data_IF_971794772174
#
_entry.id   IF_971794772174
#
_cell.length_a   1.000
_cell.length_b   1.000
_cell.length_c   1.000
_cell.angle_alpha   90.00
_cell.angle_beta   90.00
_cell.angle_gamma   90.00
#
_symmetry.space_group_name_H-M   'P 1'
#
loop_
_entity.id
_entity.type
_entity.pdbx_description
1 polymer ?
#
# COMPACT_ATOMS: atom_id res chain seq x y z
N UNK A 1 13.36 -12.25 -6.70
CA UNK A 1 12.48 -12.03 -5.79
C UNK A 1 11.31 -11.77 -4.63
N UNK A 2 11.11 -12.65 -3.63
CA UNK A 2 9.49 -12.16 -3.21
C UNK A 2 10.40 -11.27 -1.67
N UNK A 3 9.44 -10.39 -2.05
CA UNK A 3 9.57 -9.20 -0.77
C UNK A 3 8.52 -9.53 0.38
N UNK A 4 8.89 -9.57 1.75
CA UNK A 4 8.08 -9.73 2.66
C UNK A 4 6.97 -8.75 3.10
N UNK A 5 5.83 -9.17 3.22
CA UNK A 5 4.76 -7.82 3.33
C UNK A 5 5.01 -7.03 4.38
N UNK A 6 6.08 -7.33 5.48
CA UNK A 6 6.46 -5.92 6.41
C UNK A 6 7.49 -5.16 5.42
N UNK A 7 7.92 -6.04 4.96
CA UNK A 7 9.12 -4.68 4.00
C UNK A 7 8.59 -3.76 2.51
N UNK A 8 7.62 -4.37 2.23
CA UNK A 8 6.47 -4.07 1.52
C UNK A 8 5.24 -2.89 2.00
N UNK A 9 5.06 -2.86 3.34
CA UNK A 9 4.26 -1.96 4.33
C UNK A 9 5.86 -0.73 4.59
N UNK A 10 6.76 -1.10 4.92
CA UNK A 10 7.96 -0.20 5.48
C UNK A 10 7.96 0.78 4.37
N UNK A 11 8.42 0.46 3.14
CA UNK A 11 8.21 1.19 2.05
C UNK A 11 7.49 1.92 1.24
N UNK A 12 5.99 1.36 1.47
CA UNK A 12 4.58 2.25 1.52
C UNK A 12 4.70 3.55 2.59
N UNK A 13 5.06 3.54 3.40
CA UNK A 13 4.98 4.48 4.63
C UNK A 13 5.79 5.18 4.41
N UNK A 14 7.45 5.14 4.39
CA UNK A 14 8.05 5.67 3.87
C UNK A 14 7.96 6.54 2.63
N UNK A 15 7.41 6.03 1.58
CA UNK A 15 6.75 7.10 0.23
C UNK A 15 5.67 8.29 0.77
N UNK A 16 4.76 7.58 1.65
CA UNK A 16 4.30 8.43 2.56
C UNK A 16 4.77 9.68 2.96
N UNK A 17 5.54 9.32 3.73
CA UNK A 17 6.64 10.45 4.47
C UNK A 17 7.20 11.32 3.44
N UNK A 18 7.88 10.94 2.71
CA UNK A 18 8.29 11.27 1.69
C UNK A 18 7.69 12.40 0.73
N UNK A 19 6.49 12.16 0.18
CA UNK A 19 5.47 12.78 -0.11
C UNK A 19 4.98 14.00 0.56
N UNK A 20 4.72 13.68 2.15
CA UNK A 20 4.70 15.07 2.91
C UNK A 20 5.44 15.71 3.04
N UNK A 21 6.55 15.92 2.74
CA UNK A 21 7.40 16.63 2.70
C UNK A 21 7.82 16.77 1.14
N UNK A 22 7.60 16.90 0.03
CA UNK A 22 8.16 16.68 -1.39
C UNK A 22 7.00 17.85 -1.64
N UNK A 23 5.58 17.30 -1.80
CA UNK A 23 4.69 17.44 -2.29
C UNK A 23 4.27 19.17 -1.99
N UNK A 24 4.27 19.72 -0.69
CA UNK A 24 3.87 21.11 -0.40
C UNK A 24 4.66 21.84 -1.04
N UNK A 25 6.32 21.58 -1.40
CA UNK A 25 7.26 22.05 -2.21
C UNK A 25 6.97 22.13 -3.50
N UNK A 26 6.69 21.53 -4.46
CA UNK A 26 6.07 21.11 -5.76
C UNK A 26 4.93 21.91 -5.87
N UNK A 27 3.57 22.00 -4.79
CA UNK A 27 2.31 22.82 -5.04
C UNK A 27 3.05 24.70 -4.72
N UNK A 28 4.06 24.17 -3.65
CA UNK A 28 4.31 25.86 -3.92
C UNK A 28 4.86 26.81 -5.03
N UNK A 29 5.55 25.43 -5.49
CA UNK A 29 6.22 26.16 -6.81
C UNK A 29 5.89 25.99 -8.59
N UNK A 30 3.86 25.75 -8.17
CA UNK A 30 3.25 25.43 -9.36
C UNK A 30 3.84 24.07 -10.35
N UNK A 31 4.30 23.55 -9.45
CA UNK A 31 4.50 22.35 -10.20
C UNK A 31 3.98 20.82 -10.05
N UNK A 32 2.67 21.24 -9.34
CA UNK A 32 1.51 19.73 -8.97
C UNK A 32 0.50 20.80 -8.61
N UNK A 33 -0.69 19.98 -8.71
CA UNK A 33 -1.93 21.10 -8.39
C UNK A 33 -2.11 20.38 -6.88
N UNK A 34 -2.54 20.62 -5.88
CA UNK A 34 -3.14 20.33 -4.34
C UNK A 34 -3.98 19.06 -4.71
N UNK A 35 -4.74 19.06 -5.61
CA UNK A 35 -6.12 18.44 -5.89
C UNK A 35 -5.36 16.69 -6.83
N UNK A 36 -4.49 16.85 -7.15
CA UNK A 36 -3.47 15.65 -7.53
C UNK A 36 -2.73 15.32 -6.11
N UNK A 37 -1.98 15.76 -5.54
CA UNK A 37 -1.11 15.60 -4.99
C UNK A 37 -2.59 14.87 -3.58
N UNK A 38 -3.34 15.14 -3.00
CA UNK A 38 -4.83 14.99 -2.74
C UNK A 38 -4.79 13.57 -3.25
N UNK A 39 -5.04 13.34 -4.06
CA UNK A 39 -5.16 11.87 -4.93
C UNK A 39 -4.29 11.09 -4.78
N UNK A 40 -2.59 11.41 -4.82
CA UNK A 40 -1.72 10.53 -5.03
C UNK A 40 -1.53 10.34 -3.77
N UNK A 41 -1.68 10.67 -2.56
CA UNK A 41 -1.25 10.33 -1.13
C UNK A 41 -2.67 9.70 -0.61
N UNK A 42 -3.90 9.56 -1.18
CA UNK A 42 -5.16 8.98 -0.82
C UNK A 42 -4.85 7.81 -1.01
N UNK A 43 -4.26 7.17 -2.87
CA UNK A 43 -4.17 6.62 -3.44
C UNK A 43 -3.08 5.27 -2.70
N UNK A 44 -1.77 6.15 -2.04
CA UNK A 44 -1.31 5.67 -1.41
C UNK A 44 -1.40 5.17 0.26
N UNK A 45 -2.15 5.75 0.43
CA UNK A 45 -2.95 5.28 2.07
C UNK A 45 -3.52 3.97 1.59
N UNK A 46 -4.27 4.25 1.17
CA UNK A 46 -5.61 3.03 0.82
C UNK A 46 -4.31 2.05 0.07
N UNK A 47 -3.30 1.79 -0.20
CA UNK A 47 -2.07 0.82 -0.69
C UNK A 47 -1.79 0.33 0.76
N UNK A 48 -1.08 1.18 1.49
CA UNK A 48 -0.75 1.05 3.02
C UNK A 48 -1.84 0.10 3.38
N UNK A 49 -3.21 0.51 3.57
CA UNK A 49 -4.61 -0.32 4.58
C UNK A 49 -4.38 -1.20 3.98
N UNK A 50 -4.24 -1.49 2.61
CA UNK A 50 -4.54 -3.05 2.04
C UNK A 50 -2.94 -4.14 2.60
N UNK A 51 -2.11 -3.40 2.13
CA UNK A 51 -0.87 -4.00 3.00
C UNK A 51 -1.18 -4.65 4.65
N UNK A 52 -1.62 -3.71 5.43
CA UNK A 52 -1.83 -3.81 6.72
C UNK A 52 -3.20 -4.68 6.82
N UNK A 53 -4.04 -4.68 6.25
CA UNK A 53 -5.11 -5.77 6.48
C UNK A 53 -4.74 -7.01 6.24
N UNK A 54 -3.74 -7.28 5.27
CA UNK A 54 -3.31 -8.80 4.38
C UNK A 54 -2.61 -9.32 5.46
N UNK A 55 -1.47 -8.09 6.20
CA UNK A 55 -0.89 -8.51 6.85
C UNK A 55 -1.38 -9.22 8.26
N UNK A 56 -2.48 -8.48 9.08
CA UNK A 56 -3.25 -8.72 9.78
C UNK A 56 -4.06 -10.10 9.88
N UNK A 57 -4.38 -10.15 8.57
CA UNK A 57 -5.51 -11.43 7.90
C UNK A 57 -4.66 -12.55 7.40
N UNK A 58 -3.01 -12.67 7.70
CA UNK A 58 -2.24 -13.52 6.87
C UNK A 58 -2.42 -14.75 6.99
N UNK A 59 -2.82 -15.16 8.11
CA UNK A 59 -3.34 -16.94 8.54
C UNK A 59 -4.47 -16.81 7.90
N UNK A 60 -5.63 -16.64 7.86
CA UNK A 60 -6.70 -16.32 7.20
C UNK A 60 -6.93 -16.76 6.10
N UNK A 61 -6.05 -15.94 5.43
CA UNK A 61 -6.11 -15.49 4.16
C UNK A 61 -5.14 -16.88 3.28
N UNK A 62 -4.46 -17.08 3.75
CA UNK A 62 -3.78 -18.46 3.57
C UNK A 62 -4.36 -19.71 3.65
N UNK A 63 -5.13 -20.15 4.35
CA UNK A 63 -6.18 -21.03 5.05
C UNK A 63 -7.43 -20.92 3.84
N UNK A 64 -7.51 -19.97 3.62
CA UNK A 64 -8.61 -19.67 2.53
C UNK A 64 -8.23 -20.23 1.47
N UNK A 65 -7.31 -19.89 0.70
CA UNK A 65 -6.27 -20.45 -0.78
C UNK A 65 -6.04 -21.30 -0.31
N UNK A 66 -5.77 -22.13 0.49
CA UNK A 66 -5.00 -23.99 0.90
C UNK A 66 -6.48 -24.68 0.39
N UNK A 67 -7.47 -24.30 1.22
CA UNK A 67 -8.59 -24.47 0.96
C UNK A 67 -9.09 -24.65 -0.35
N UNK A 68 -9.33 -23.47 -0.85
CA UNK A 68 -10.02 -23.65 -1.97
C UNK A 68 -9.37 -23.91 -3.78
N UNK A 69 -7.87 -24.13 -3.26
CA UNK A 69 -7.15 -24.69 -3.99
C UNK A 69 -7.60 -26.31 -4.06
N UNK A 70 -7.48 -27.02 -2.99
CA UNK A 70 -7.97 -28.29 -2.98
C UNK A 70 -9.14 -28.72 -3.09
N UNK A 71 -10.29 -27.82 -2.78
CA UNK A 71 -11.43 -27.75 -3.51
C UNK A 71 -11.71 -27.72 -4.92
N UNK A 72 -10.52 -27.31 -5.55
CA UNK A 72 -10.62 -27.11 -7.24
C UNK A 72 -9.64 -28.21 -7.86
N UNK A 73 -9.38 -28.91 -7.21
CA UNK A 73 -8.09 -30.05 -7.59
C UNK A 73 -9.12 -31.31 -7.39
N UNK A 74 -10.35 -31.22 -6.53
CA UNK A 74 -11.42 -32.40 -6.33
C UNK A 74 -12.14 -32.53 -7.72
#
# INVERSE_FOLDING_TARGET
MKIAIAGQIAEAMRELAMRKNTYPRLIGSGKMKQSEADLCLARMEAIRDTLLFCQQHEADIRSYIAAKREAVAS
#
